data_IF_250120542859
#
_entry.id   IF_250120542859
#
_cell.length_a   1.000
_cell.length_b   1.000
_cell.length_c   1.000
_cell.angle_alpha   90.00
_cell.angle_beta   90.00
_cell.angle_gamma   90.00
#
_symmetry.space_group_name_H-M   'P 1'
#
loop_
_entity.id
_entity.type
_entity.pdbx_description
1 polymer ?
#
# COMPACT_ATOMS: atom_id res chain seq x y z
N UNK A 1 10.16 51.56 32.09
CA UNK A 1 8.99 50.71 31.39
C UNK A 1 9.82 50.74 29.98
N UNK A 2 9.62 49.57 29.38
CA UNK A 2 8.97 48.43 29.46
C UNK A 2 10.06 47.21 29.26
N UNK A 3 9.93 46.42 30.35
CA UNK A 3 9.30 44.88 29.99
C UNK A 3 9.65 44.25 28.82
N UNK A 4 10.55 43.02 29.32
CA UNK A 4 11.25 41.93 28.29
C UNK A 4 9.87 41.31 27.78
N UNK A 5 9.57 40.70 26.75
CA UNK A 5 9.21 39.34 26.21
C UNK A 5 10.15 38.13 26.19
N UNK A 6 10.58 37.14 26.99
CA UNK A 6 10.67 36.12 27.01
C UNK A 6 9.32 35.33 26.83
N UNK A 7 9.52 34.52 25.75
CA UNK A 7 8.96 33.09 25.18
C UNK A 7 9.44 32.73 24.27
N UNK A 8 10.98 31.47 24.61
CA UNK A 8 11.01 30.70 24.25
C UNK A 8 9.94 29.52 23.63
N UNK A 9 9.47 29.80 22.82
CA UNK A 9 8.70 28.03 22.00
C UNK A 9 9.59 27.27 21.64
N UNK A 10 9.98 26.54 22.80
CA UNK A 10 10.45 25.70 21.94
C UNK A 10 9.82 24.98 21.08
N UNK A 11 10.62 24.69 19.38
CA UNK A 11 10.06 23.92 18.47
C UNK A 11 9.83 22.51 19.09
N UNK A 12 8.55 22.02 19.23
CA UNK A 12 8.90 20.86 19.38
C UNK A 12 8.83 20.36 18.32
N UNK A 13 9.92 19.18 18.17
CA UNK A 13 10.20 18.07 17.10
C UNK A 13 8.92 17.78 16.76
N UNK A 14 8.34 17.12 15.59
CA UNK A 14 7.22 16.43 15.36
C UNK A 14 7.22 14.85 15.85
N UNK A 15 6.37 14.57 17.00
CA UNK A 15 5.93 13.09 16.89
C UNK A 15 5.97 12.35 16.13
N UNK A 16 7.23 11.26 15.74
CA UNK A 16 7.30 10.85 14.59
C UNK A 16 5.94 9.51 14.60
N UNK A 17 4.98 9.55 13.48
CA UNK A 17 3.71 8.61 13.00
C UNK A 17 3.97 8.06 11.82
N UNK A 18 4.23 6.56 12.16
CA UNK A 18 4.74 5.86 11.19
C UNK A 18 2.66 5.15 10.74
N UNK A 19 2.92 5.33 9.77
CA UNK A 19 1.35 4.23 9.20
C UNK A 19 1.78 2.39 9.07
N UNK A 20 1.18 2.16 9.96
CA UNK A 20 1.54 0.92 10.14
C UNK A 20 0.70 -0.39 9.54
N UNK A 21 -0.45 0.08 9.28
CA UNK A 21 -1.71 -0.74 8.82
C UNK A 21 -3.09 -0.44 8.41
N UNK A 22 -3.36 -0.89 7.04
CA UNK A 22 -4.66 -0.73 6.32
C UNK A 22 -5.39 -1.79 6.89
N UNK A 23 -6.86 -1.15 6.97
CA UNK A 23 -8.06 -2.32 7.12
C UNK A 23 -8.44 -2.54 5.88
N UNK A 24 -8.86 -3.82 5.36
CA UNK A 24 -9.12 -4.06 4.19
C UNK A 24 -10.66 -4.86 4.36
N UNK A 25 -12.09 -4.46 3.55
CA UNK A 25 -12.92 -4.44 3.68
C UNK A 25 -12.99 -6.11 2.93
N UNK A 26 -13.71 -6.90 3.26
CA UNK A 26 -14.23 -8.80 2.66
C UNK A 26 -15.02 -8.88 2.93
N UNK A 27 -15.82 -10.05 2.35
CA UNK A 27 -17.20 -10.48 2.62
C UNK A 27 -16.29 -11.52 3.33
N UNK A 28 -15.14 -12.73 2.97
CA UNK A 28 -14.91 -13.95 3.76
C UNK A 28 -13.08 -13.75 3.78
N UNK A 29 -13.27 -13.85 5.19
CA UNK A 29 -11.82 -13.99 5.54
C UNK A 29 -10.78 -15.23 5.10
N UNK A 30 -11.36 -16.29 4.71
CA UNK A 30 -10.56 -17.18 4.44
C UNK A 30 -10.58 -17.34 2.87
N UNK A 31 -11.59 -16.30 2.11
CA UNK A 31 -10.73 -16.26 0.80
C UNK A 31 -9.75 -15.69 0.39
N UNK A 32 -9.47 -14.49 1.68
CA UNK A 32 -9.56 -12.98 1.37
C UNK A 32 -7.60 -13.18 1.59
N UNK A 33 -7.52 -14.28 3.12
CA UNK A 33 -6.46 -14.92 3.49
C UNK A 33 -5.52 -16.15 2.43
N UNK A 34 -6.44 -16.69 1.51
CA UNK A 34 -5.47 -17.49 0.43
C UNK A 34 -5.20 -16.54 -0.60
N UNK A 35 -6.23 -15.42 -1.28
CA UNK A 35 -5.39 -15.10 -1.78
C UNK A 35 -4.48 -13.84 -1.58
N UNK A 36 -4.44 -12.85 -0.54
CA UNK A 36 -2.88 -12.25 -0.22
C UNK A 36 -1.85 -13.15 0.19
N UNK A 37 -2.24 -14.54 0.22
CA UNK A 37 -1.25 -15.56 0.97
C UNK A 37 -0.54 -15.94 -0.69
N UNK A 38 -1.40 -15.46 -1.70
CA UNK A 38 -1.04 -16.16 -3.35
C UNK A 38 0.01 -15.82 -3.85
N UNK A 39 0.22 -14.26 -2.96
CA UNK A 39 0.36 -12.80 -4.09
C UNK A 39 1.91 -12.81 -3.20
N UNK A 40 1.98 -14.16 -2.54
CA UNK A 40 3.89 -13.83 -1.57
C UNK A 40 3.75 -13.04 -0.43
N UNK A 41 2.88 -12.48 -0.21
CA UNK A 41 2.98 -12.01 1.36
C UNK A 41 3.02 -12.38 2.52
N UNK A 42 4.01 -12.16 3.41
CA UNK A 42 3.85 -12.77 4.42
C UNK A 42 2.72 -12.68 5.22
N UNK A 43 2.46 -13.90 5.83
CA UNK A 43 1.00 -13.87 7.31
C UNK A 43 1.83 -13.66 8.34
N UNK A 44 1.67 -12.66 8.87
CA UNK A 44 2.17 -12.05 10.07
C UNK A 44 1.30 -12.46 11.72
N UNK A 45 -0.13 -12.61 11.10
CA UNK A 45 -1.47 -12.81 12.39
C UNK A 45 -2.31 -13.24 11.65
N UNK A 46 -2.86 -14.64 12.31
CA UNK A 46 -4.27 -14.93 12.47
C UNK A 46 -4.81 -15.45 13.46
N UNK A 47 -5.48 -14.49 13.94
CA UNK A 47 -6.24 -15.24 15.64
C UNK A 47 -7.92 -14.60 15.53
N UNK A 48 -8.00 -15.46 16.40
CA UNK A 48 -10.05 -15.16 16.53
C UNK A 48 -9.99 -15.03 18.38
N UNK A 49 -11.01 -13.85 18.59
CA UNK A 49 -11.42 -13.39 20.09
C UNK A 49 -13.04 -13.56 20.09
N UNK A 50 -12.82 -14.26 20.70
CA UNK A 50 -14.38 -15.34 21.23
C UNK A 50 -14.87 -15.51 19.72
N UNK A 51 -16.41 -14.99 19.60
CA UNK A 51 -17.27 -15.51 18.26
C UNK A 51 -17.36 -14.30 17.48
N UNK A 52 -17.06 -12.87 17.75
CA UNK A 52 -17.10 -11.97 17.34
C UNK A 52 -15.98 -11.25 16.56
N UNK A 53 -14.64 -11.59 16.72
CA UNK A 53 -13.81 -11.14 16.26
C UNK A 53 -12.83 -12.22 15.74
N UNK A 54 -12.38 -11.71 14.61
CA UNK A 54 -10.90 -12.69 13.66
C UNK A 54 -10.32 -11.57 12.93
N UNK A 55 -8.96 -11.51 13.05
CA UNK A 55 -8.01 -11.02 12.46
C UNK A 55 -6.95 -11.42 11.24
N UNK A 56 -6.62 -10.94 11.02
CA UNK A 56 -5.57 -11.57 9.58
C UNK A 56 -5.10 -10.67 9.14
N UNK A 57 -3.36 -10.97 9.32
CA UNK A 57 -2.50 -9.65 8.91
C UNK A 57 -1.93 -9.96 7.84
N UNK A 58 -1.47 -9.36 6.59
CA UNK A 58 -0.63 -9.58 5.95
C UNK A 58 0.76 -8.69 5.47
N UNK A 59 1.54 -8.80 4.90
CA UNK A 59 2.74 -7.58 5.02
C UNK A 59 3.34 -7.74 3.76
N UNK A 60 3.22 -7.10 2.72
CA UNK A 60 3.88 -7.28 1.41
C UNK A 60 5.00 -7.30 1.52
N UNK A 61 5.93 -8.08 0.56
CA UNK A 61 7.44 -8.34 0.82
C UNK A 61 8.26 -6.71 0.47
N UNK A 62 9.06 -6.25 1.61
CA UNK A 62 9.80 -5.05 1.59
C UNK A 62 8.81 -3.87 2.07
N UNK A 63 7.90 -4.25 2.75
CA UNK A 63 6.72 -3.18 3.02
C UNK A 63 6.84 -3.14 4.50
N UNK A 64 7.42 -1.68 4.88
CA UNK A 64 7.48 -1.58 6.79
C UNK A 64 5.56 -1.29 6.60
N UNK A 65 4.81 -1.05 6.18
CA UNK A 65 3.27 -1.06 7.12
C UNK A 65 2.39 -2.74 5.79
N UNK A 66 1.59 -2.74 6.71
CA UNK A 66 0.66 -4.12 6.42
C UNK A 66 -0.87 -4.05 5.84
N UNK A 67 -1.60 -5.19 5.58
CA UNK A 67 -3.59 -5.05 5.95
C UNK A 67 -3.65 -5.93 6.98
N UNK A 68 -4.59 -5.59 7.52
CA UNK A 68 -5.55 -6.32 8.30
C UNK A 68 -6.73 -6.60 7.30
N UNK A 69 -7.50 -7.80 7.94
CA UNK A 69 -8.57 -7.93 7.24
C UNK A 69 -9.38 -8.81 8.05
N UNK A 70 -10.84 -8.74 8.69
CA UNK A 70 -11.19 -9.98 9.21
C UNK A 70 -13.20 -9.59 9.63
N UNK A 71 -13.58 -10.64 10.27
CA UNK A 71 -14.92 -10.45 11.45
C UNK A 71 -14.13 -9.53 12.27
N UNK A 72 -15.49 -8.24 12.67
CA UNK A 72 -15.59 -7.22 13.42
C UNK A 72 -14.13 -6.04 13.10
N UNK A 73 -13.48 -6.23 11.65
CA UNK A 73 -12.00 -5.26 11.32
C UNK A 73 -12.42 -3.91 11.33
N UNK A 74 -13.62 -4.13 10.31
CA UNK A 74 -13.68 -2.76 9.89
C UNK A 74 -15.11 -2.48 9.45
N UNK A 75 -16.11 -1.56 9.68
CA UNK A 75 -17.33 -1.45 9.24
C UNK A 75 -17.69 -1.19 8.05
N UNK A 76 -16.69 -0.99 7.17
CA UNK A 76 -16.29 -0.82 5.65
C UNK A 76 -17.59 -1.90 4.47
N UNK A 77 -17.74 -1.27 3.72
CA UNK A 77 -18.42 -2.46 2.39
C UNK A 77 -16.97 -2.94 1.96
N UNK A 78 -17.45 -4.53 2.18
CA UNK A 78 -16.22 -5.13 1.19
C UNK A 78 -16.46 -4.73 -0.26
N UNK A 79 -14.80 -4.69 -0.68
CA UNK A 79 -14.86 -4.32 -1.68
C UNK A 79 -14.78 -2.77 -2.14
N UNK A 80 -15.43 -2.10 -1.26
CA UNK A 80 -14.90 -0.56 -1.20
C UNK A 80 -13.62 0.31 -1.11
N UNK A 81 -12.42 -0.73 -0.88
CA UNK A 81 -11.17 0.35 -0.33
C UNK A 81 -10.47 0.18 -2.01
N UNK A 82 -10.09 1.36 -2.36
CA UNK A 82 -9.32 2.53 -3.45
C UNK A 82 -8.44 3.23 -2.59
N UNK A 83 -7.58 3.30 -3.67
CA UNK A 83 -6.33 4.21 -3.34
C UNK A 83 -5.37 3.36 -2.38
N UNK A 84 -5.00 2.09 -2.88
CA UNK A 84 -3.71 1.48 -1.79
C UNK A 84 -3.04 1.53 -3.23
N UNK A 85 -1.84 2.34 -2.63
CA UNK A 85 -0.49 1.85 -3.62
C UNK A 85 0.63 1.22 -3.16
N UNK A 86 0.78 0.44 -4.41
CA UNK A 86 2.24 -0.23 -4.15
C UNK A 86 3.17 -0.06 -4.85
N UNK A 87 4.55 0.33 -3.61
CA UNK A 87 5.27 0.76 -4.92
C UNK A 87 6.27 -0.03 -5.20
N UNK A 88 6.77 0.09 -6.52
CA UNK A 88 8.01 -0.67 -7.28
C UNK A 88 8.88 -0.61 -7.71
N UNK A 89 10.36 -0.55 -7.41
CA UNK A 89 11.26 0.02 -8.68
C UNK A 89 11.38 -0.23 -10.12
N UNK A 90 10.42 -1.81 -10.41
CA UNK A 90 10.70 -2.19 -11.45
C UNK A 90 9.18 -2.68 -11.41
N UNK A 91 7.94 -1.95 -12.73
CA UNK A 91 6.92 -2.52 -12.75
C UNK A 91 6.78 -3.21 -13.11
N UNK A 92 7.56 -3.50 -14.93
CA UNK A 92 7.40 -5.08 -15.38
C UNK A 92 7.29 -6.32 -14.99
N UNK A 93 8.59 -6.00 -13.79
CA UNK A 93 8.96 -7.37 -13.39
C UNK A 93 7.82 -7.38 -12.01
N UNK A 94 7.31 -6.59 -11.42
CA UNK A 94 6.40 -6.52 -10.45
C UNK A 94 5.28 -7.34 -11.25
N UNK A 95 4.46 -6.70 -11.95
CA UNK A 95 3.66 -6.96 -12.76
C UNK A 95 3.71 -8.57 -13.36
N UNK A 96 4.66 -8.84 -14.09
CA UNK A 96 4.97 -10.36 -14.17
C UNK A 96 5.04 -11.27 -13.18
N UNK A 97 5.24 -11.05 -12.12
CA UNK A 97 5.37 -11.85 -10.90
C UNK A 97 4.34 -11.89 -10.26
N UNK A 98 3.13 -11.18 -10.23
CA UNK A 98 1.44 -11.21 -9.99
C UNK A 98 0.78 -12.06 -11.25
N UNK A 99 1.27 -11.75 -12.39
CA UNK A 99 0.49 -12.40 -13.28
C UNK A 99 1.08 -14.08 -13.31
N UNK A 100 2.30 -14.10 -13.05
CA UNK A 100 3.17 -15.61 -13.02
C UNK A 100 2.05 -16.10 -11.74
N UNK A 101 1.52 -15.62 -10.72
CA UNK A 101 0.80 -16.07 -9.78
C UNK A 101 -0.65 -16.14 -9.53
N UNK A 102 -0.90 -16.14 -10.83
CA UNK A 102 -2.49 -15.87 -11.70
C UNK A 102 -2.99 -15.05 -10.95
N UNK A 103 -2.79 -13.58 -10.79
CA UNK A 103 -3.55 -12.34 -10.24
C UNK A 103 -3.70 -11.98 -12.07
N UNK A 104 -4.93 -11.12 -11.88
CA UNK A 104 -5.62 -10.72 -13.28
C UNK A 104 -4.70 -9.37 -13.20
N UNK A 105 -4.16 -8.49 -13.62
CA UNK A 105 -3.16 -7.49 -13.34
C UNK A 105 -3.38 -6.95 -14.47
N UNK A 106 -4.14 -5.70 -14.55
CA UNK A 106 -4.36 -4.53 -16.10
C UNK A 106 -2.64 -4.65 -16.94
N UNK A 107 -2.86 -4.07 -18.30
CA UNK A 107 -1.73 -3.77 -18.50
C UNK A 107 -1.34 -2.40 -17.95
N UNK A 108 0.00 -2.60 -18.29
CA UNK A 108 0.75 -1.15 -17.41
C UNK A 108 0.37 -0.07 -18.66
N UNK A 109 0.23 0.99 -17.65
CA UNK A 109 -0.42 2.38 -18.35
C UNK A 109 0.61 3.58 -17.67
N UNK A 110 0.57 4.59 -18.61
CA UNK A 110 1.29 6.33 -17.46
C UNK A 110 0.22 7.60 -17.53
N UNK A 111 0.56 7.87 -16.69
CA UNK A 111 -0.25 9.54 -16.82
C UNK A 111 0.71 10.72 -16.85
N UNK A 112 0.16 11.55 -17.77
CA UNK A 112 0.79 13.05 -18.07
C UNK A 112 1.17 13.78 -16.90
N UNK A 113 -0.23 13.70 -16.00
CA UNK A 113 -0.24 14.31 -14.64
C UNK A 113 -1.03 14.27 -14.12
N UNK A 114 -1.58 14.24 -12.96
CA UNK A 114 -2.21 14.77 -12.25
C UNK A 114 -3.73 15.11 -12.93
N UNK A 115 -4.56 14.70 -12.87
CA UNK A 115 -5.83 14.61 -13.53
C UNK A 115 -6.27 14.29 -14.70
N UNK A 116 -5.07 13.65 -15.53
CA UNK A 116 -5.10 12.92 -16.88
C UNK A 116 -5.30 11.88 -17.12
N UNK A 117 -5.89 11.43 -18.25
CA UNK A 117 -6.20 10.21 -18.08
C UNK A 117 -5.31 9.19 -18.73
N UNK A 118 -5.52 7.77 -18.61
CA UNK A 118 -4.60 6.74 -18.39
C UNK A 118 -4.03 6.86 -20.15
N UNK A 119 -2.60 6.46 -20.52
CA UNK A 119 -2.26 6.24 -21.32
C UNK A 119 -1.46 5.08 -21.71
N UNK A 120 -2.16 4.07 -22.75
CA UNK A 120 -1.47 2.56 -22.47
C UNK A 120 0.05 2.45 -22.57
N UNK A 121 0.90 1.93 -22.17
CA UNK A 121 2.21 1.26 -21.71
C UNK A 121 3.26 2.51 -20.98
N UNK A 122 4.27 2.03 -20.71
CA UNK A 122 5.36 3.08 -19.48
C UNK A 122 5.71 4.13 -20.09
N UNK A 123 5.60 5.21 -19.13
CA UNK A 123 6.06 6.63 -19.82
C UNK A 123 7.20 6.39 -20.39
N UNK A 124 7.18 7.01 -21.71
CA UNK A 124 8.32 6.82 -22.50
C UNK A 124 9.48 7.35 -21.75
N UNK A 125 9.18 8.31 -21.10
CA UNK A 125 10.45 9.17 -20.44
C UNK A 125 11.42 8.35 -19.24
N UNK A 126 10.40 6.93 -18.93
CA UNK A 126 10.67 6.09 -17.96
C UNK A 126 10.52 7.02 -16.57
N UNK A 127 10.02 8.20 -16.26
CA UNK A 127 10.19 9.34 -15.34
C UNK A 127 8.83 8.63 -14.08
N UNK A 128 10.00 8.60 -12.92
CA UNK A 128 9.45 8.40 -11.43
C UNK A 128 7.94 8.70 -11.35
N UNK A 129 7.26 8.24 -10.48
CA UNK A 129 5.80 8.21 -10.56
C UNK A 129 5.00 8.25 -11.59
N UNK A 130 4.95 7.38 -12.64
CA UNK A 130 4.15 8.07 -14.00
C UNK A 130 3.63 6.66 -14.41
N UNK A 131 4.79 5.58 -14.27
CA UNK A 131 3.83 3.95 -14.88
C UNK A 131 3.30 3.51 -13.76
N UNK A 132 2.05 3.31 -14.23
CA UNK A 132 1.67 2.53 -13.24
C UNK A 132 0.82 0.71 -13.75
N UNK A 133 -0.09 0.09 -13.08
CA UNK A 133 -0.76 -1.09 -12.98
C UNK A 133 -1.74 -1.34 -12.28
N UNK A 134 -2.78 -2.18 -12.13
CA UNK A 134 -3.88 -2.30 -11.26
C UNK A 134 -4.31 -3.57 -11.36
N UNK A 135 -4.33 -4.08 -9.86
CA UNK A 135 -5.27 -5.54 -10.12
C UNK A 135 -6.70 -5.22 -8.78
N UNK A 136 -7.19 -6.27 -8.74
CA UNK A 136 -8.52 -6.32 -7.05
C UNK A 136 -8.04 -7.82 -6.75
N UNK A 137 -8.70 -7.50 -6.00
CA UNK A 137 -8.86 -8.89 -5.00
C UNK A 137 -9.79 -9.29 -4.86
N UNK A 138 -10.50 -10.31 -4.50
CA UNK A 138 -11.45 -11.41 -4.66
C UNK A 138 -12.65 -10.53 -4.45
N UNK A 139 -13.15 -9.28 -3.45
CA UNK A 139 -14.13 -8.81 -3.19
C UNK A 139 -14.34 -7.23 -3.65
N UNK A 140 -13.22 -6.93 -4.76
CA UNK A 140 -12.99 -5.68 -5.23
C UNK A 140 -12.14 -4.64 -4.66
N UNK A 141 -11.27 -4.57 -3.98
CA UNK A 141 -10.94 -3.85 -3.40
C UNK A 141 -10.08 -3.43 -3.93
N UNK A 142 -9.07 -2.28 -4.35
CA UNK A 142 -8.31 -2.04 -5.54
C UNK A 142 -6.97 -1.11 -4.86
N UNK A 143 -5.80 -2.18 -5.85
CA UNK A 143 -4.72 -2.22 -5.17
C UNK A 143 -3.84 -1.18 -7.00
N UNK A 144 -2.64 -0.61 -6.78
CA UNK A 144 -2.29 0.53 -7.91
C UNK A 144 -0.56 -0.14 -7.54
N UNK A 145 -0.18 -0.77 -9.16
CA UNK A 145 1.35 -0.72 -8.56
C UNK A 145 1.74 0.49 -9.01
N UNK A 146 2.61 1.58 -8.39
CA UNK A 146 3.60 2.74 -8.62
C UNK A 146 4.67 2.30 -9.08
N UNK A 147 5.12 2.90 -10.23
CA UNK A 147 7.00 2.26 -10.23
C UNK A 147 7.69 3.87 -9.86
N UNK A 148 8.04 3.60 -8.90
CA UNK A 148 9.03 4.77 -8.56
C UNK A 148 11.02 4.39 -8.21
N UNK A 149 11.25 5.22 -9.24
CA UNK A 149 12.98 5.00 -9.50
C UNK A 149 13.69 6.11 -8.96
N UNK A 150 13.23 7.22 -8.57
CA UNK A 150 13.51 8.51 -7.69
C UNK A 150 12.60 8.57 -7.20
N UNK A 151 12.93 9.08 -5.62
CA UNK A 151 12.27 9.11 -4.30
C UNK A 151 11.96 10.86 -4.38
N UNK A 152 11.12 11.65 -4.30
CA UNK A 152 10.37 13.09 -4.08
C UNK A 152 11.25 13.21 -2.47
N UNK A 153 12.07 14.59 -2.52
CA UNK A 153 12.40 14.55 -1.58
C UNK A 153 11.76 14.41 -0.47
N UNK A 154 12.89 13.65 1.10
CA UNK A 154 12.03 13.49 2.61
C UNK A 154 12.02 12.23 2.58
N UNK A 155 11.50 11.25 1.40
CA UNK A 155 10.79 10.04 1.04
C UNK A 155 11.74 9.01 1.37
N UNK A 156 11.62 8.24 2.15
CA UNK A 156 12.62 6.84 2.28
C UNK A 156 12.71 6.10 1.23
N UNK A 157 13.70 4.99 0.64
CA UNK A 157 13.89 4.26 -0.50
C UNK A 157 13.03 2.96 -0.43
N UNK A 158 12.55 2.24 -1.15
CA UNK A 158 11.69 1.31 -1.09
C UNK A 158 12.99 0.03 -0.50
N UNK A 159 14.09 0.30 -1.03
CA UNK A 159 15.23 -1.08 -0.74
C UNK A 159 15.95 -0.61 0.13
N UNK A 160 16.18 -0.04 1.00
CA UNK A 160 15.96 0.01 2.79
C UNK A 160 15.73 -0.18 3.24
N UNK A 161 15.81 -1.35 3.21
CA UNK A 161 15.56 -2.34 4.59
C UNK A 161 16.43 -1.74 5.62
N UNK A 162 15.84 -1.64 7.23
CA UNK A 162 16.26 -1.33 7.79
C UNK A 162 17.17 -2.53 8.68
N UNK A 163 18.38 -2.03 8.40
CA UNK A 163 19.87 -3.20 8.49
C UNK A 163 19.56 -3.10 10.08
N UNK A 164 19.20 -4.16 10.96
CA UNK A 164 19.59 -4.42 12.64
C UNK A 164 20.89 -3.21 13.26
#
# INVERSE_FOLDING_TARGET
MAQAHNDAAASARPVAMKFEVAAIPVADVDRAKHFYGSLGWRLDADFVVGDTFRGVQFTPPGSPASIHFGKGVTPATPGSASGLFLVVSDIEAARAELVGRGVDVSDIFHVAGPGHPPIPGLDPERRSYRSYASFKDPDGNSWLLQEVTVRLPGRVDANQGISS
#
